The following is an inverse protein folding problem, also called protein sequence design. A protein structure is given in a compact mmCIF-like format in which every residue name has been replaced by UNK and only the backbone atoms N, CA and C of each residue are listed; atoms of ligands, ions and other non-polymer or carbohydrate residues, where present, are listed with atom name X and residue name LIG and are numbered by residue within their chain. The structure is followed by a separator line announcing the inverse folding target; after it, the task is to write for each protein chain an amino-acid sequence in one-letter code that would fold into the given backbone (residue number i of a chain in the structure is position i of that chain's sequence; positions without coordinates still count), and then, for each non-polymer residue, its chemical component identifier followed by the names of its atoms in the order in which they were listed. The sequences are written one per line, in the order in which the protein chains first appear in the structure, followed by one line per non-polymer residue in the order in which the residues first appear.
data_IF_706881461548
#
_entry.id   IF_706881461548
#
_cell.length_a   1.000
_cell.length_b   1.000
_cell.length_c   1.000
_cell.angle_alpha   90.00
_cell.angle_beta   90.00
_cell.angle_gamma   90.00
#
_symmetry.space_group_name_H-M   'P 1'
#
loop_
_entity.id
_entity.type
_entity.pdbx_description
1 polymer ?
#
# COMPACT_ATOMS: atom_id res chain seq x y z
N UNK A 1 -11.82 -2.66 -4.56
CA UNK A 1 -11.93 -3.70 -3.90
C UNK A 1 -13.56 -3.98 -3.28
N UNK A 2 -14.14 -4.82 -2.97
CA UNK A 2 -15.66 -4.77 -2.96
C UNK A 2 -15.45 -6.06 -1.68
N UNK A 3 -16.37 -5.80 -0.77
CA UNK A 3 -16.83 -6.33 0.32
C UNK A 3 -17.77 -7.59 -0.23
N UNK A 4 -17.66 -8.60 -0.28
CA UNK A 4 -19.16 -9.97 -0.44
C UNK A 4 -19.33 -10.32 0.44
N UNK A 5 -20.52 -10.34 0.99
CA UNK A 5 -21.17 -11.42 1.95
C UNK A 5 -21.94 -12.73 1.66
N UNK A 6 -22.16 -12.54 0.07
CA UNK A 6 -22.99 -13.79 -0.39
C UNK A 6 -22.47 -14.78 -1.82
N UNK A 7 -22.61 -15.89 -1.80
CA UNK A 7 -22.74 -16.52 -2.70
C UNK A 7 -22.94 -15.87 -4.22
N UNK A 8 -24.66 -15.23 -4.07
CA UNK A 8 -24.83 -14.58 -5.24
C UNK A 8 -23.99 -13.56 -5.39
N UNK A 9 -23.88 -12.42 -4.49
CA UNK A 9 -22.60 -11.23 -4.99
C UNK A 9 -21.57 -11.43 -5.52
N UNK A 10 -20.76 -12.61 -4.65
CA UNK A 10 -19.92 -13.15 -5.13
C UNK A 10 -19.89 -13.75 -6.99
N UNK A 11 -20.73 -14.25 -7.40
CA UNK A 11 -21.36 -14.75 -8.75
C UNK A 11 -21.87 -14.00 -9.29
N UNK A 12 -22.24 -12.56 -8.99
CA UNK A 12 -22.58 -11.23 -9.67
C UNK A 12 -21.37 -10.67 -10.18
N UNK A 13 -20.53 -10.34 -9.06
CA UNK A 13 -19.02 -10.11 -9.62
C UNK A 13 -18.14 -10.27 -10.31
N UNK A 14 -18.35 -12.12 -10.42
CA UNK A 14 -17.58 -13.47 -11.19
C UNK A 14 -18.17 -12.33 -12.40
N UNK A 15 -19.24 -12.61 -13.08
CA UNK A 15 -19.94 -12.75 -14.38
C UNK A 15 -19.65 -11.08 -14.78
N UNK A 16 -19.50 -10.73 -13.74
CA UNK A 16 -19.32 -8.95 -14.55
C UNK A 16 -17.39 -8.54 -14.73
N UNK A 17 -16.53 -9.38 -14.04
CA UNK A 17 -15.22 -9.62 -14.08
C UNK A 17 -15.11 -10.61 -15.57
N UNK A 18 -15.58 -11.01 -15.76
CA UNK A 18 -15.17 -12.80 -17.16
C UNK A 18 -16.19 -11.63 -18.15
N UNK A 19 -17.48 -10.58 -17.92
CA UNK A 19 -18.16 -10.08 -19.16
C UNK A 19 -17.62 -9.09 -19.36
N UNK A 20 -18.59 -8.01 -19.35
CA UNK A 20 -18.30 -6.09 -19.58
C UNK A 20 -16.88 -5.09 -18.70
N UNK A 21 -16.59 -6.59 -17.67
CA UNK A 21 -15.42 -5.81 -16.80
C UNK A 21 -16.00 -4.84 -15.89
N UNK A 22 -14.61 -4.22 -15.35
CA UNK A 22 -14.76 -3.04 -14.15
C UNK A 22 -14.02 -2.19 -14.57
N UNK A 23 -14.82 -0.56 -14.29
CA UNK A 23 -13.61 0.30 -15.05
C UNK A 23 -12.51 0.87 -14.26
N UNK A 24 -11.26 0.87 -14.75
CA UNK A 24 -10.03 1.38 -13.76
C UNK A 24 -10.46 2.19 -13.32
N UNK A 25 -11.19 3.76 -13.62
CA UNK A 25 -11.44 4.89 -13.02
C UNK A 25 -13.00 5.11 -12.70
N UNK A 26 -13.14 5.49 -11.43
CA UNK A 26 -14.41 5.94 -10.83
C UNK A 26 -14.72 7.07 -10.89
N UNK A 27 -15.37 8.25 -11.20
CA UNK A 27 -14.83 9.36 -10.94
C UNK A 27 -15.83 9.54 -10.12
N UNK A 28 -16.85 8.72 -9.91
CA UNK A 28 -18.10 9.49 -8.61
C UNK A 28 -17.22 9.51 -6.80
N UNK A 29 -16.38 7.75 -6.98
CA UNK A 29 -15.56 7.91 -6.18
C UNK A 29 -14.34 9.34 -5.38
N UNK A 30 -13.73 9.33 -6.75
CA UNK A 30 -12.89 10.96 -6.76
C UNK A 30 -14.08 12.25 -5.90
N UNK A 31 -14.60 12.45 -6.95
CA UNK A 31 -15.84 13.32 -6.42
C UNK A 31 -16.56 13.22 -4.77
N UNK A 32 -16.90 12.38 -4.46
CA UNK A 32 -17.12 11.56 -2.70
C UNK A 32 -15.65 12.08 -1.90
N UNK A 33 -14.66 11.86 -2.22
CA UNK A 33 -13.11 12.31 -1.98
C UNK A 33 -13.25 13.13 -1.48
N UNK A 34 -13.71 14.09 -2.64
CA UNK A 34 -13.25 15.88 -2.65
C UNK A 34 -14.46 16.36 -1.51
N UNK A 35 -15.75 15.77 -2.03
CA UNK A 35 -16.67 16.26 -0.76
C UNK A 35 -16.18 15.96 0.56
N UNK A 36 -15.43 15.25 0.87
CA UNK A 36 -15.76 14.33 2.21
C UNK A 36 -14.08 15.68 2.87
N UNK A 37 -13.22 16.06 2.22
CA UNK A 37 -12.02 16.58 2.55
C UNK A 37 -12.21 17.98 1.90
N UNK A 38 -13.29 18.00 1.64
CA UNK A 38 -13.67 19.73 0.91
C UNK A 38 -13.34 20.99 2.20
N UNK A 39 -12.74 21.86 2.24
CA UNK A 39 -12.86 22.83 3.29
C UNK A 39 -12.65 24.50 2.57
N UNK A 40 -13.78 25.13 3.29
CA UNK A 40 -13.90 26.46 2.94
C UNK A 40 -12.46 27.24 2.67
N UNK A 41 -11.63 26.96 2.08
CA UNK A 41 -10.34 27.57 1.88
C UNK A 41 -10.34 27.64 0.07
N UNK A 42 -9.69 28.71 -0.77
CA UNK A 42 -8.98 28.30 -1.95
C UNK A 42 -8.95 27.54 -2.50
N UNK A 43 -7.78 26.17 -2.09
CA UNK A 43 -7.23 25.11 -2.24
C UNK A 43 -8.33 24.21 -2.24
N UNK A 44 -9.08 24.29 -1.33
CA UNK A 44 -10.72 23.47 -1.43
C UNK A 44 -11.67 23.57 -2.52
N UNK A 45 -12.02 25.12 -3.20
CA UNK A 45 -12.74 25.16 -4.08
C UNK A 45 -11.63 25.04 -5.35
N UNK A 46 -10.68 24.63 -5.47
CA UNK A 46 -9.86 24.36 -6.44
C UNK A 46 -9.76 22.93 -6.71
N UNK A 47 -9.23 22.00 -5.71
CA UNK A 47 -9.50 20.70 -5.93
C UNK A 47 -11.20 20.07 -6.09
N UNK A 48 -12.01 20.39 -5.57
CA UNK A 48 -13.62 20.47 -5.94
C UNK A 48 -13.45 20.86 -7.35
N UNK A 49 -13.39 22.12 -7.86
CA UNK A 49 -13.42 22.08 -9.56
C UNK A 49 -12.62 21.06 -10.26
N UNK A 50 -11.55 21.24 -9.89
CA UNK A 50 -10.94 19.65 -10.50
C UNK A 50 -11.29 18.36 -10.41
N UNK A 51 -11.91 17.60 -9.46
CA UNK A 51 -12.79 16.88 -9.32
C UNK A 51 -13.58 17.11 -10.43
N UNK A 52 -14.79 17.77 -10.42
CA UNK A 52 -15.81 18.23 -11.24
C UNK A 52 -15.26 17.90 -12.70
N UNK A 53 -13.97 18.66 -12.96
CA UNK A 53 -13.88 18.77 -14.21
C UNK A 53 -13.68 17.22 -14.88
N UNK A 54 -12.68 16.66 -13.70
CA UNK A 54 -12.25 14.86 -14.64
C UNK A 54 -13.50 14.40 -14.14
N UNK A 55 -14.68 14.45 -13.77
CA UNK A 55 -16.41 13.80 -13.93
C UNK A 55 -16.47 13.70 -15.30
N UNK A 56 -16.55 14.89 -16.08
CA UNK A 56 -16.66 15.51 -17.03
C UNK A 56 -15.47 14.94 -18.45
N UNK A 57 -14.15 15.20 -17.81
CA UNK A 57 -13.33 14.63 -18.93
C UNK A 57 -12.15 13.97 -18.01
N UNK A 58 -12.68 12.30 -18.07
CA UNK A 58 -11.71 11.66 -17.90
C UNK A 58 -9.87 12.05 -18.20
N UNK A 59 -8.91 11.80 -17.18
CA UNK A 59 -8.03 11.32 -17.60
C UNK A 59 -7.08 10.52 -18.81
N UNK A 60 -6.47 10.89 -19.78
CA UNK A 60 -6.23 10.26 -21.04
C UNK A 60 -5.43 8.77 -20.48
N UNK A 61 -5.17 8.61 -19.25
CA UNK A 61 -4.75 7.26 -19.26
C UNK A 61 -6.29 6.10 -18.53
N UNK A 62 -7.22 7.28 -18.64
CA UNK A 62 -7.79 6.29 -18.53
C UNK A 62 -9.19 5.64 -19.50
N UNK A 63 -8.24 6.54 -20.77
CA UNK A 63 -8.90 5.35 -22.01
C UNK A 63 -8.13 4.56 -22.72
N UNK A 64 -6.65 4.38 -22.48
CA UNK A 64 -5.55 3.78 -22.55
C UNK A 64 -5.41 2.46 -21.34
N UNK A 65 -5.91 2.62 -20.56
CA UNK A 65 -6.12 1.53 -19.56
C UNK A 65 -7.30 0.19 -19.52
N UNK A 66 -8.31 1.03 -20.51
CA UNK A 66 -9.58 0.39 -20.62
C UNK A 66 -10.74 -0.37 -19.45
N UNK A 67 -10.65 -1.71 -19.19
CA UNK A 67 -11.01 -2.41 -18.34
C UNK A 67 -10.90 -3.38 -17.78
N UNK A 68 -10.68 -3.30 -16.64
CA UNK A 68 -10.18 -5.01 -16.07
C UNK A 68 -10.98 -6.38 -16.01
N UNK A 69 -10.64 -7.12 -17.34
CA UNK A 69 -11.43 -7.90 -17.32
C UNK A 69 -10.89 -9.50 -17.15
N UNK A 70 -11.48 -10.40 -17.07
CA UNK A 70 -10.92 -11.79 -17.21
C UNK A 70 -10.55 -12.61 -16.18
N UNK A 71 -10.17 -11.92 -14.99
CA UNK A 71 -9.99 -12.20 -13.54
C UNK A 71 -10.64 -11.94 -12.37
N UNK A 72 -10.73 -12.98 -11.67
CA UNK A 72 -11.32 -12.61 -10.28
C UNK A 72 -10.52 -12.98 -9.05
N UNK A 73 -10.08 -12.08 -8.10
CA UNK A 73 -9.14 -12.72 -7.02
C UNK A 73 -10.24 -12.46 -6.05
N UNK A 74 -10.41 -13.46 -4.90
CA UNK A 74 -10.77 -13.38 -3.80
C UNK A 74 -10.07 -13.46 -2.50
N UNK A 75 -10.39 -13.01 -1.22
CA UNK A 75 -9.13 -12.87 -0.26
C UNK A 75 -10.70 -13.31 1.06
N UNK A 76 -10.01 -14.15 2.10
CA UNK A 76 -10.58 -13.92 3.07
C UNK A 76 -10.83 -12.68 4.36
N UNK A 77 -12.00 -12.45 4.33
CA UNK A 77 -11.93 -10.86 5.16
C UNK A 77 -11.54 -10.88 6.43
N UNK A 78 -10.66 -10.53 7.09
CA UNK A 78 -10.68 -10.60 8.51
C UNK A 78 -10.90 -9.28 8.68
N UNK A 79 -12.05 -9.17 9.79
CA UNK A 79 -12.87 -8.51 10.79
C UNK A 79 -11.93 -7.83 11.46
N UNK A 80 -12.18 -6.71 12.28
CA UNK A 80 -12.53 -6.31 13.45
C UNK A 80 -10.52 -5.26 13.55
N UNK A 81 -10.27 -5.03 12.49
CA UNK A 81 -8.91 -4.39 12.27
C UNK A 81 -9.21 -3.11 11.92
N UNK A 82 -9.01 -1.62 13.25
CA UNK A 82 -9.30 -0.46 12.94
C UNK A 82 -8.19 0.02 12.09
N UNK A 83 -6.74 -0.42 11.90
CA UNK A 83 -5.87 -0.32 10.79
C UNK A 83 -4.99 -1.21 10.10
N UNK A 84 -4.12 -1.25 9.23
CA UNK A 84 -3.07 -2.12 9.02
C UNK A 84 -1.87 -1.47 9.05
N UNK A 85 -0.90 -2.45 8.96
CA UNK A 85 0.41 -2.27 9.46
C UNK A 85 1.16 -2.51 7.99
N UNK A 86 1.57 -1.16 7.53
CA UNK A 86 2.28 -1.58 6.27
C UNK A 86 4.39 -1.42 6.91
N UNK A 87 4.92 -2.46 6.61
CA UNK A 87 6.21 -2.12 6.65
C UNK A 87 6.74 -2.61 5.44
N UNK A 88 7.97 -1.98 5.17
CA UNK A 88 8.87 -1.80 3.92
C UNK A 88 10.17 -2.11 4.30
N UNK A 89 10.53 -3.37 3.57
CA UNK A 89 11.93 -3.09 3.98
C UNK A 89 12.92 -3.28 2.61
N UNK A 90 13.72 -3.15 2.89
CA UNK A 90 14.89 -2.29 1.95
C UNK A 90 16.61 -2.40 2.35
N UNK A 91 17.15 -3.61 1.53
CA UNK A 91 18.83 -3.48 2.00
C UNK A 91 19.26 -3.99 3.58
N UNK A 92 18.00 -4.88 3.84
CA UNK A 92 18.12 -5.23 5.46
C UNK A 92 17.58 -4.12 6.48
N UNK A 93 16.94 -2.97 5.89
CA UNK A 93 16.87 -1.90 7.21
C UNK A 93 14.75 -1.79 6.70
N UNK A 94 14.27 -1.98 7.74
CA UNK A 94 12.87 -1.45 7.74
C UNK A 94 12.10 -0.73 8.27
N UNK A 95 11.50 -0.09 7.41
CA UNK A 95 10.43 1.23 8.27
C UNK A 95 9.18 1.24 7.80
N UNK A 96 7.57 1.69 8.57
CA UNK A 96 6.61 1.76 8.08
C UNK A 96 5.52 2.74 8.50
N UNK A 97 4.35 2.80 8.26
CA UNK A 97 3.27 3.70 8.11
C UNK A 97 2.22 2.59 9.27
N UNK A 98 1.57 3.07 10.19
CA UNK A 98 0.10 2.35 10.36
C UNK A 98 -0.89 3.06 9.73
N UNK A 99 -1.56 2.54 8.68
CA UNK A 99 -3.07 3.67 8.28
C UNK A 99 -4.79 2.79 8.84
N UNK A 100 -4.92 4.11 9.43
CA UNK A 100 -6.30 4.11 10.39
C UNK A 100 -7.28 3.71 9.04
N UNK A 101 -8.12 2.88 9.52
CA UNK A 101 -9.04 2.54 8.59
C UNK A 101 -10.65 4.30 8.44
N UNK A 102 -10.80 3.89 7.38
CA UNK A 102 -11.98 4.82 7.10
C UNK A 102 -13.39 5.10 7.71
N UNK A 103 -13.86 5.92 8.57
CA UNK A 103 -15.06 5.79 8.83
C UNK A 103 -15.79 5.44 8.36
N UNK A 104 -16.54 4.48 8.34
CA UNK A 104 -17.89 3.62 7.58
C UNK A 104 -17.16 2.94 6.21
N UNK A 105 -16.50 2.44 6.53
CA UNK A 105 -15.31 1.62 5.58
C UNK A 105 -14.84 0.82 5.98
N UNK A 106 -14.24 -0.29 5.42
CA UNK A 106 -12.93 -1.44 5.71
C UNK A 106 -11.96 -1.35 5.26
N UNK A 107 -11.84 -0.59 4.64
CA UNK A 107 -10.19 0.17 3.61
C UNK A 107 -9.87 0.52 5.13
N UNK A 108 -7.73 0.95 4.93
CA UNK A 108 -7.12 1.53 5.33
C UNK A 108 -6.42 2.44 4.47
N UNK A 109 -6.44 1.73 3.55
CA UNK A 109 -5.69 2.59 2.03
C UNK A 109 -6.26 3.87 1.60
N UNK A 110 -5.40 4.61 1.67
CA UNK A 110 -6.07 6.01 1.09
C UNK A 110 -7.13 6.82 2.01
N UNK A 111 -6.82 6.26 2.92
CA UNK A 111 -7.50 6.89 4.78
C UNK A 111 -7.22 8.28 5.00
N UNK A 112 -5.77 8.41 4.47
CA UNK A 112 -4.71 9.86 4.90
C UNK A 112 -4.44 10.07 6.04
N UNK A 113 -4.88 9.31 6.99
CA UNK A 113 -5.16 9.65 8.61
C UNK A 113 -3.64 8.06 9.08
N UNK A 114 -2.84 8.10 8.95
CA UNK A 114 -1.38 7.89 9.38
C UNK A 114 -0.62 8.05 10.86
N UNK A 115 -0.21 7.08 11.26
CA UNK A 115 0.65 6.81 12.66
C UNK A 115 1.95 6.27 11.92
N UNK A 116 3.35 6.69 12.55
CA UNK A 116 4.24 6.64 12.04
C UNK A 116 5.72 6.07 13.26
N UNK A 117 4.88 6.83 14.53
CA UNK A 117 5.81 6.22 15.83
C UNK A 117 6.12 5.02 16.34
N UNK A 118 7.06 4.53 16.61
CA UNK A 118 7.81 3.10 16.43
C UNK A 118 6.63 2.41 17.51
N UNK A 119 6.19 3.02 18.61
CA UNK A 119 5.38 2.00 19.48
C UNK A 119 3.66 1.67 19.04
N UNK A 120 3.37 2.26 18.00
CA UNK A 120 2.53 1.84 17.08
C UNK A 120 2.79 0.50 16.56
N UNK A 121 3.46 -0.05 16.02
CA UNK A 121 3.96 -1.23 15.62
C UNK A 121 4.30 -2.29 16.41
N UNK A 122 4.02 -3.64 16.18
CA UNK A 122 3.81 -4.92 16.59
C UNK A 122 5.09 -5.39 15.93
N UNK A 123 6.04 -5.50 16.71
CA UNK A 123 7.73 -6.04 16.12
C UNK A 123 7.56 -7.59 15.40
N UNK A 124 6.66 -8.23 15.63
CA UNK A 124 6.11 -9.58 15.01
C UNK A 124 5.87 -9.01 13.69
N UNK A 125 5.43 -8.20 13.37
CA UNK A 125 5.31 -7.44 11.93
C UNK A 125 6.53 -7.62 11.28
N UNK A 126 7.50 -6.57 11.92
CA UNK A 126 9.04 -6.20 11.29
C UNK A 126 10.04 -7.57 11.23
N UNK A 127 9.69 -8.30 12.38
CA UNK A 127 10.29 -9.62 12.17
C UNK A 127 9.99 -10.69 10.94
N UNK A 128 8.81 -10.95 10.85
CA UNK A 128 7.97 -11.62 9.96
C UNK A 128 8.07 -10.78 8.18
N UNK A 129 8.23 -9.73 8.17
CA UNK A 129 8.61 -8.73 7.06
C UNK A 129 10.58 -8.91 6.70
N UNK A 130 11.05 -8.94 7.85
CA UNK A 130 12.51 -9.28 7.72
C UNK A 130 12.93 -10.82 6.98
N UNK A 131 12.18 -11.90 7.73
CA UNK A 131 12.08 -13.28 7.50
C UNK A 131 11.66 -13.53 5.91
N UNK A 132 10.45 -13.18 5.46
CA UNK A 132 9.84 -13.71 4.17
C UNK A 132 10.80 -12.39 2.72
N UNK A 133 11.26 -11.29 3.51
CA UNK A 133 12.52 -10.85 2.50
C UNK A 133 13.33 -11.09 2.29
N UNK A 134 14.02 -12.33 3.41
CA UNK A 134 15.26 -13.04 2.83
C UNK A 134 15.29 -14.26 2.28
N UNK A 135 13.57 -15.06 2.67
CA UNK A 135 13.62 -16.43 1.97
C UNK A 135 13.25 -16.12 0.50
N UNK A 136 12.33 -14.90 0.24
CA UNK A 136 12.30 -14.31 -1.28
C UNK A 136 13.12 -13.81 -1.61
N UNK A 137 14.52 -13.61 -1.25
CA UNK A 137 15.53 -12.69 -1.81
C UNK A 137 14.85 -11.47 -2.75
N UNK A 138 14.06 -10.89 -1.77
CA UNK A 138 13.63 -9.63 -2.20
C UNK A 138 14.90 -8.64 -2.17
N UNK A 139 14.83 -7.54 -2.94
CA UNK A 139 15.81 -6.48 -2.60
C UNK A 139 14.89 -5.58 -2.15
N UNK A 140 13.88 -4.86 -2.17
CA UNK A 140 12.73 -4.01 -1.86
C UNK A 140 10.95 -4.29 -2.02
N UNK A 141 11.02 -4.18 -0.64
CA UNK A 141 9.66 -4.44 -0.58
C UNK A 141 8.34 -4.01 0.49
N UNK A 142 7.35 -4.36 0.08
CA UNK A 142 6.08 -3.45 1.22
C UNK A 142 5.54 -4.68 1.38
N UNK A 143 4.99 -4.93 2.75
CA UNK A 143 4.13 -5.93 3.94
C UNK A 143 2.72 -5.24 4.11
N UNK A 144 1.73 -5.45 3.55
CA UNK A 144 0.45 -4.75 4.31
C UNK A 144 0.33 -6.08 5.46
N UNK A 145 -0.44 -5.79 6.59
CA UNK A 145 -0.54 -6.80 7.94
C UNK A 145 -1.46 -6.52 8.58
N UNK A 146 -2.52 -6.98 8.92
CA UNK A 146 -3.38 -7.04 9.68
C UNK A 146 -3.51 -8.53 10.55
N UNK A 147 -4.54 -7.94 11.63
CA UNK A 147 -4.26 -9.67 13.11
C UNK A 147 -5.58 -9.92 12.74
N UNK A 148 -5.68 -11.32 12.94
CA UNK A 148 -6.56 -12.31 13.33
C UNK A 148 -7.41 -12.00 14.58
N UNK A 149 -8.80 -12.87 14.94
CA UNK A 149 -9.06 -13.21 16.23
C UNK A 149 -8.38 -13.37 17.40
N UNK A 150 -7.09 -14.44 17.12
CA UNK A 150 -5.83 -14.56 17.86
C UNK A 150 -5.05 -13.70 18.04
N UNK A 151 -4.83 -12.35 17.52
CA UNK A 151 -4.06 -11.00 17.12
C UNK A 151 -2.67 -11.82 16.64
N UNK A 152 -3.02 -12.94 15.76
CA UNK A 152 -1.56 -13.05 14.83
C UNK A 152 -1.66 -12.02 13.97
N UNK A 153 -0.37 -11.47 13.60
CA UNK A 153 -0.18 -10.89 12.31
C UNK A 153 -0.60 -11.71 11.14
N UNK A 154 -0.83 -11.16 10.11
CA UNK A 154 -1.59 -12.00 9.01
C UNK A 154 -0.78 -11.03 7.41
N UNK A 155 -0.25 -11.81 7.02
CA UNK A 155 0.16 -10.47 5.18
C UNK A 155 -1.18 -10.64 4.55
N UNK A 156 -1.51 -9.63 4.36
CA UNK A 156 -3.00 -9.66 3.77
C UNK A 156 -2.49 -8.56 1.86
N UNK A 157 -0.98 -8.58 1.97
CA UNK A 157 -0.58 -7.73 0.42
C UNK A 157 0.62 -7.81 0.87
N UNK A 158 1.42 -8.27 -0.13
CA UNK A 158 3.06 -7.59 -0.78
C UNK A 158 3.33 -7.02 -2.07
N UNK A 159 4.00 -6.15 -2.23
CA UNK A 159 4.15 -5.13 -3.06
C UNK A 159 5.44 -4.72 -3.20
N UNK A 160 6.08 -4.73 -4.66
CA UNK A 160 7.40 -4.20 -4.97
C UNK A 160 6.87 -2.58 -5.06
N UNK A 161 6.07 -1.89 -5.01
CA UNK A 161 5.91 -0.36 -5.26
C UNK A 161 5.10 0.48 -4.23
N UNK A 162 5.68 0.96 -3.79
CA UNK A 162 5.44 2.42 -2.94
C UNK A 162 5.63 3.73 -2.78
N UNK A 163 4.53 4.72 -2.36
CA UNK A 163 5.06 6.01 -2.52
C UNK A 163 6.35 6.55 -1.61
N UNK A 164 7.33 6.70 -2.01
CA UNK A 164 8.08 7.40 -1.27
C UNK A 164 7.83 8.40 -0.15
N UNK A 165 7.24 9.45 -0.94
CA UNK A 165 7.01 11.00 0.03
C UNK A 165 6.27 10.44 0.58
N UNK A 166 5.27 9.44 1.47
CA UNK A 166 3.95 8.87 2.40
C UNK A 166 5.33 8.57 3.79
N UNK A 167 6.52 8.31 3.66
CA UNK A 167 7.27 8.23 4.12
C UNK A 167 8.28 8.83 5.05
N UNK A 168 8.34 9.95 4.47
CA UNK A 168 9.33 11.13 4.84
C UNK A 168 8.62 11.23 5.81
N UNK A 169 7.79 11.57 6.82
CA UNK A 169 7.43 11.74 7.85
C UNK A 169 7.86 10.19 9.01
N UNK A 170 8.77 9.54 8.92
CA UNK A 170 9.19 7.95 9.74
C UNK A 170 10.02 8.74 10.40
N UNK A 171 10.11 8.17 11.48
CA UNK A 171 11.23 9.15 12.68
C UNK A 171 12.65 8.29 12.42
N UNK A 172 12.52 6.82 12.42
CA UNK A 172 13.24 5.62 12.08
C UNK A 172 13.26 4.87 11.12
N UNK A 173 13.99 3.70 11.53
CA UNK A 173 14.41 2.18 11.01
C UNK A 173 13.88 0.90 11.87
N UNK A 174 14.58 -0.18 11.88
CA UNK A 174 14.65 -1.35 12.35
C UNK A 174 15.89 -2.06 11.24
N UNK A 175 16.75 -2.04 11.65
CA UNK A 175 17.71 -3.50 11.47
C UNK A 175 17.14 -4.72 11.98
N UNK A 176 17.79 -6.23 11.16
CA UNK A 176 17.34 -7.04 11.19
C UNK A 176 17.16 -8.04 13.20
N UNK A 177 18.01 -7.56 13.98
CA UNK A 177 17.95 -7.77 15.00
C UNK A 177 17.11 -7.32 15.51
N UNK A 178 16.38 -6.34 14.79
CA UNK A 178 15.11 -5.37 15.75
C UNK A 178 15.64 -4.24 16.57
N UNK A 179 17.11 -4.27 16.59
CA UNK A 179 17.32 -2.81 17.19
C UNK A 179 16.58 -1.36 16.06
N UNK A 180 15.92 -0.18 16.84
CA UNK A 180 15.92 0.59 16.19
C UNK A 180 16.88 1.87 16.37
N UNK A 181 17.21 2.21 15.01
CA UNK A 181 17.47 3.56 14.64
C UNK A 181 16.81 5.06 14.39
N UNK A 182 16.90 5.66 15.47
CA UNK A 182 16.14 6.81 15.62
C UNK A 182 16.94 8.13 14.39
N UNK A 183 16.08 8.60 13.93
CA UNK A 183 16.53 10.28 12.94
C UNK A 183 16.32 9.71 11.43
N UNK A 184 16.94 10.54 10.50
CA UNK A 184 16.09 11.00 9.25
C UNK A 184 17.05 9.60 8.53
N UNK A 185 16.12 9.54 7.82
CA UNK A 185 17.17 8.26 6.44
C UNK A 185 16.36 8.28 5.11
N UNK A 186 17.35 7.76 3.91
CA UNK A 186 16.78 7.94 2.86
C UNK A 186 16.52 6.61 2.05
N UNK A 187 15.63 6.01 1.78
CA UNK A 187 15.00 4.67 1.50
C UNK A 187 15.39 4.26 0.06
N UNK A 188 15.33 5.66 -0.76
CA UNK A 188 15.79 5.71 -2.12
C UNK A 188 17.10 5.87 -2.26
N UNK A 189 18.25 5.85 -1.58
CA UNK A 189 19.43 6.14 -1.09
C UNK A 189 19.70 4.61 -0.87
N UNK A 190 19.22 4.03 -0.02
CA UNK A 190 19.30 2.52 -0.09
C UNK A 190 18.72 1.46 -1.26
N UNK A 191 18.11 1.96 -2.15
CA UNK A 191 17.87 1.20 -3.59
C UNK A 191 19.02 1.34 -4.14
N UNK A 192 20.10 2.68 -4.70
CA UNK A 192 20.96 3.17 -5.12
C UNK A 192 21.91 1.94 -5.09
N UNK A 193 22.38 1.98 -3.49
CA UNK A 193 23.42 1.63 -2.86
C UNK A 193 23.34 0.10 -2.99
N UNK A 194 22.43 -0.47 -3.39
CA UNK A 194 21.76 -1.84 -3.30
C UNK A 194 22.15 -2.41 -4.52
N UNK A 195 21.69 -1.64 -5.48
CA UNK A 195 22.22 -1.53 -7.47
C UNK A 195 23.36 -1.64 -7.34
N UNK A 196 24.10 -0.44 -7.03
CA UNK A 196 25.51 -0.11 -7.15
C UNK A 196 26.29 -1.54 -6.48
N UNK A 197 26.21 -1.92 -5.44
CA UNK A 197 27.20 -3.37 -4.38
C UNK A 197 26.62 -4.18 -5.46
N UNK A 198 25.53 -4.79 -5.99
CA UNK A 198 25.49 -5.86 -7.12
C UNK A 198 26.47 -5.87 -8.32
N UNK A 199 26.36 -4.36 -8.83
CA UNK A 199 27.12 -4.15 -10.36
C UNK A 199 28.78 -4.39 -9.61
N UNK A 200 29.08 -4.28 -8.46
CA UNK A 200 30.50 -3.90 -8.23
C UNK A 200 30.64 -5.50 -7.79
N UNK A 201 30.07 -6.47 -7.70
CA UNK A 201 30.25 -7.98 -6.84
C UNK A 201 29.94 -9.03 -8.41
N UNK A 202 29.07 -8.36 -9.14
CA UNK A 202 29.45 -9.54 -10.43
C UNK A 202 30.52 -8.68 -11.46
N UNK A 203 31.15 -7.72 -11.25
CA UNK A 203 32.67 -7.10 -11.74
C UNK A 203 33.49 -7.91 -11.41
N UNK A 204 33.60 -8.39 -9.99
CA UNK A 204 34.55 -8.84 -9.89
C UNK A 204 34.30 -10.36 -9.92
N UNK A 205 33.34 -11.04 -10.18
CA UNK A 205 33.34 -12.38 -10.81
C UNK A 205 34.15 -13.40 -11.62
N UNK A 206 33.66 -11.74 -12.89
CA UNK A 206 34.02 -12.22 -14.05
C UNK A 206 35.48 -11.84 -14.21
N UNK A 207 35.92 -11.18 -13.39
CA UNK A 207 37.89 -11.16 -13.76
C UNK A 207 38.87 -12.25 -13.08
N UNK A 208 37.96 -13.34 -12.61
CA UNK A 208 38.70 -14.31 -12.07
C UNK A 208 38.45 -15.58 -13.30
#
# INVERSE_FOLDING_TARGET
VKLVRTRSEAKSLVTTAFGKGFPNYDPTNRLKESWRKFSFSRDGFVDMAKAIARYVYPPNYVKIMGKEVGYAYFQNFIPNNESDTRIIVIDGKAFGLLRYVRKGDFRASGSGSFAYEREHFDERCVSIAFEITEKLSMQCVAFDFVFDAANQPLIVEISYGFSAPGYDPCPGYWTPDLEWHEGPFNPQGWMVDLVIKQTTNDSNLHNH
#
